data_IF_351629638129
#
_entry.id   IF_351629638129
#
_cell.length_a   1.000
_cell.length_b   1.000
_cell.length_c   1.000
_cell.angle_alpha   90.00
_cell.angle_beta   90.00
_cell.angle_gamma   90.00
#
_symmetry.space_group_name_H-M   'P 1'
#
loop_
_entity.id
_entity.type
_entity.pdbx_description
1 polymer ?
#
# COMPACT_ATOMS: atom_id res chain seq x y z
N UNK A 1 -19.85 -18.54 -20.97
CA UNK A 1 -20.05 -17.26 -19.92
C UNK A 1 -19.02 -16.31 -20.13
N UNK A 2 -19.32 -14.85 -20.65
CA UNK A 2 -18.10 -14.45 -20.82
C UNK A 2 -17.71 -13.56 -19.37
N UNK A 3 -16.90 -13.62 -18.55
CA UNK A 3 -17.24 -13.10 -17.20
C UNK A 3 -15.77 -12.16 -17.17
N UNK A 4 -15.58 -10.69 -16.57
CA UNK A 4 -14.45 -10.23 -15.95
C UNK A 4 -14.54 -10.76 -14.54
N UNK A 5 -13.31 -10.89 -13.74
CA UNK A 5 -13.03 -10.80 -12.58
C UNK A 5 -11.77 -10.13 -12.29
N UNK A 6 -12.37 -9.21 -11.12
CA UNK A 6 -11.24 -8.50 -10.32
C UNK A 6 -10.95 -8.88 -9.42
N UNK A 7 -9.77 -9.30 -8.72
CA UNK A 7 -9.13 -9.51 -7.83
C UNK A 7 -8.15 -8.38 -7.09
N UNK A 8 -7.84 -8.22 -5.71
CA UNK A 8 -6.85 -7.09 -4.32
C UNK A 8 -6.07 -8.39 -4.13
N UNK A 9 -4.93 -8.75 -3.41
CA UNK A 9 -4.25 -9.42 -2.91
C UNK A 9 -5.18 -9.28 -1.27
N UNK A 10 -4.71 -10.25 -0.34
CA UNK A 10 -5.37 -10.20 0.75
C UNK A 10 -4.93 -8.96 1.69
N UNK A 11 -3.66 -8.55 1.66
CA UNK A 11 -2.87 -7.66 2.49
C UNK A 11 -3.53 -5.66 1.74
N UNK A 12 -4.14 -5.87 0.69
CA UNK A 12 -4.04 -5.04 -0.40
C UNK A 12 -3.15 -3.75 -0.78
N UNK A 13 -2.13 -4.48 -0.79
CA UNK A 13 -0.95 -3.86 -1.76
C UNK A 13 -1.10 -2.93 -2.40
N UNK A 14 -1.97 -3.57 -3.45
CA UNK A 14 -2.07 -3.04 -4.81
C UNK A 14 -3.65 -2.34 -5.34
N UNK A 15 -3.79 -1.19 -5.41
CA UNK A 15 -4.78 -1.05 -6.02
C UNK A 15 -5.42 -1.38 -6.59
N UNK A 16 -7.00 -1.75 -6.76
CA UNK A 16 -7.73 -1.58 -7.90
C UNK A 16 -9.32 -1.17 -7.89
N UNK A 17 -9.30 -0.07 -8.83
CA UNK A 17 -10.43 0.54 -8.71
C UNK A 17 -11.45 0.14 -9.62
N UNK A 18 -12.93 0.48 -9.46
CA UNK A 18 -13.93 0.16 -10.82
C UNK A 18 -14.84 0.63 -10.48
N UNK A 19 -15.87 1.10 -11.72
CA UNK A 19 -17.05 1.49 -11.82
C UNK A 19 -17.85 0.91 -12.95
N UNK A 20 -19.26 -0.02 -12.19
CA UNK A 20 -20.57 0.66 -12.97
C UNK A 20 -20.60 1.43 -13.80
N UNK A 21 -20.68 1.80 -15.41
CA UNK A 21 -21.25 2.30 -16.40
C UNK A 21 -22.34 1.71 -17.47
N UNK A 22 -22.73 2.15 -17.66
CA UNK A 22 -24.27 2.14 -19.15
C UNK A 22 -23.06 1.15 -19.94
N UNK A 23 -22.22 1.60 -20.23
CA UNK A 23 -21.67 0.90 -21.40
C UNK A 23 -21.06 -0.68 -20.73
N UNK A 24 -20.38 -0.66 -19.44
CA UNK A 24 -19.72 -1.75 -18.70
C UNK A 24 -19.05 -1.40 -17.86
N UNK A 25 -17.97 -2.10 -17.24
CA UNK A 25 -17.10 -1.87 -16.04
C UNK A 25 -16.02 -1.26 -16.76
N UNK A 26 -15.69 -0.02 -15.97
CA UNK A 26 -14.61 0.46 -15.79
C UNK A 26 -13.80 0.31 -14.63
N UNK A 27 -12.83 -0.13 -14.79
CA UNK A 27 -11.37 -0.47 -13.97
C UNK A 27 -9.83 -0.03 -14.19
N UNK A 28 -8.98 -0.04 -12.93
CA UNK A 28 -7.58 0.47 -13.31
C UNK A 28 -7.25 0.29 -12.28
N UNK A 29 -5.80 0.29 -12.00
CA UNK A 29 -4.79 0.02 -10.64
C UNK A 29 -4.60 1.94 -10.09
N UNK A 30 -5.53 3.48 -11.13
CA UNK A 30 -5.12 4.59 -10.78
C UNK A 30 -6.44 5.25 -10.73
N UNK A 31 -6.84 5.74 -10.38
CA UNK A 31 -8.75 6.63 -10.74
C UNK A 31 -8.40 8.05 -11.96
N UNK A 32 -7.00 8.26 -11.95
CA UNK A 32 -6.90 8.96 -13.10
C UNK A 32 -7.07 8.80 -14.60
N UNK A 33 -7.06 7.53 -14.76
CA UNK A 33 -7.41 7.10 -16.15
C UNK A 33 -8.93 6.49 -16.21
N UNK A 34 -9.92 6.40 -15.22
CA UNK A 34 -10.98 6.24 -15.25
C UNK A 34 -11.73 7.68 -15.19
N UNK A 35 -11.11 8.91 -14.80
CA UNK A 35 -12.39 10.16 -14.38
C UNK A 35 -13.07 10.44 -16.25
N UNK A 36 -12.49 10.27 -16.86
CA UNK A 36 -13.32 10.60 -17.92
C UNK A 36 -14.27 9.49 -19.05
N UNK A 37 -14.08 8.31 -18.14
CA UNK A 37 -14.78 6.73 -18.60
C UNK A 37 -16.50 7.09 -17.40
N UNK A 38 -15.90 7.66 -16.24
CA UNK A 38 -16.95 7.36 -15.27
C UNK A 38 -17.95 8.84 -15.28
N UNK A 39 -19.40 8.59 -15.49
CA UNK A 39 -19.97 10.06 -15.65
C UNK A 39 -20.39 10.62 -14.15
N UNK A 40 -19.98 12.04 -14.22
CA UNK A 40 -19.80 12.48 -12.69
C UNK A 40 -18.77 12.49 -11.54
N UNK A 41 -17.75 11.61 -12.08
CA UNK A 41 -16.52 11.22 -11.17
C UNK A 41 -16.06 12.47 -10.95
N UNK A 42 -15.83 13.03 -11.49
CA UNK A 42 -15.37 14.92 -10.98
C UNK A 42 -15.87 15.21 -9.58
N UNK A 43 -16.83 14.86 -9.17
CA UNK A 43 -17.85 15.36 -8.24
C UNK A 43 -17.56 14.44 -6.81
N UNK A 44 -17.35 15.03 -5.93
CA UNK A 44 -16.89 14.48 -4.31
C UNK A 44 -17.83 13.29 -4.09
N UNK A 45 -17.43 12.66 -3.53
CA UNK A 45 -18.55 11.61 -2.53
C UNK A 45 -18.25 11.74 -1.40
N UNK A 46 -19.64 12.85 -1.04
CA UNK A 46 -19.54 13.18 0.65
C UNK A 46 -19.25 11.95 1.75
N UNK A 47 -19.41 11.07 1.54
CA UNK A 47 -19.63 9.99 3.02
C UNK A 47 -17.93 9.61 2.65
N UNK A 48 -17.19 9.55 1.66
CA UNK A 48 -15.76 9.21 1.94
C UNK A 48 -15.00 10.04 2.36
N UNK A 49 -15.51 11.16 1.65
CA UNK A 49 -14.62 12.95 2.60
C UNK A 49 -14.64 13.26 3.95
N UNK A 50 -16.61 12.89 4.51
CA UNK A 50 -16.62 12.71 5.87
C UNK A 50 -16.05 11.53 6.69
N UNK A 51 -15.88 10.40 5.86
CA UNK A 51 -14.97 9.55 6.45
C UNK A 51 -13.55 9.88 7.43
N UNK A 52 -12.97 10.71 5.79
CA UNK A 52 -11.99 11.00 6.09
C UNK A 52 -11.37 12.05 6.95
N UNK A 53 -12.22 13.55 6.93
CA UNK A 53 -11.74 14.29 7.67
C UNK A 53 -12.03 13.78 8.84
N UNK A 54 -12.90 13.13 9.58
CA UNK A 54 -13.83 12.38 10.92
C UNK A 54 -12.57 11.46 11.70
N UNK A 55 -12.01 10.74 10.79
CA UNK A 55 -11.20 9.27 11.26
C UNK A 55 -10.01 9.46 10.72
N UNK A 56 -9.27 10.56 9.75
CA UNK A 56 -8.25 10.50 9.47
C UNK A 56 -7.60 9.30 8.58
N UNK A 57 -8.84 8.45 8.28
CA UNK A 57 -9.06 7.02 7.39
C UNK A 57 -10.60 6.70 6.31
N UNK A 58 -10.05 6.44 5.19
CA UNK A 58 -11.49 6.22 4.48
C UNK A 58 -11.23 4.29 4.03
N UNK A 59 -12.14 3.87 5.09
CA UNK A 59 -12.21 2.18 5.24
C UNK A 59 -13.64 1.73 4.18
N UNK A 60 -13.93 2.35 3.59
CA UNK A 60 -15.28 2.54 2.87
C UNK A 60 -14.96 2.15 1.37
N UNK A 61 -15.53 1.31 0.93
CA UNK A 61 -15.32 1.11 -1.15
C UNK A 61 -15.23 2.22 -1.64
N UNK A 62 -15.87 3.69 -1.27
CA UNK A 62 -16.17 4.65 -1.65
C UNK A 62 -14.75 5.28 -2.12
N UNK A 63 -14.60 5.81 -3.14
CA UNK A 63 -13.45 6.77 -3.25
C UNK A 63 -13.87 8.09 -3.09
N UNK A 64 -13.02 9.54 -3.43
CA UNK A 64 -13.56 10.68 -2.86
C UNK A 64 -13.99 11.38 -4.56
N UNK A 65 -14.03 10.00 -5.45
CA UNK A 65 -14.48 10.31 -6.65
C UNK A 65 -15.81 9.66 -6.78
N UNK A 66 -16.95 10.13 -7.18
CA UNK A 66 -18.31 9.96 -7.18
C UNK A 66 -18.59 8.84 -8.20
N UNK A 67 -18.97 7.65 -7.18
CA UNK A 67 -18.97 6.56 -8.82
C UNK A 67 -17.88 5.95 -8.71
N UNK A 68 -16.85 5.78 -8.46
CA UNK A 68 -15.61 5.17 -8.14
C UNK A 68 -15.40 4.22 -7.10
N UNK A 69 -15.41 3.31 -7.14
CA UNK A 69 -15.01 2.51 -6.01
C UNK A 69 -13.63 1.88 -6.22
N UNK A 70 -13.10 1.10 -4.60
CA UNK A 70 -11.59 0.76 -4.60
C UNK A 70 -12.58 -0.81 -4.26
N UNK A 71 -11.51 -2.10 -4.73
CA UNK A 71 -11.62 -3.44 -4.19
C UNK A 71 -11.19 -3.41 -3.01
N UNK A 72 -11.85 -3.62 -1.24
CA UNK A 72 -11.59 -3.99 -0.63
C UNK A 72 -9.76 -4.47 -0.28
N UNK A 73 -8.92 -4.86 0.68
CA UNK A 73 -7.80 -5.95 0.65
C UNK A 73 -8.70 -7.39 0.58
N UNK A 74 -8.86 -8.21 -0.12
CA UNK A 74 -8.90 -9.59 0.06
C UNK A 74 -9.96 -9.69 -0.88
N UNK A 75 -10.64 -8.93 -1.64
CA UNK A 75 -11.66 -8.89 -2.00
C UNK A 75 -11.62 -9.02 -3.42
N UNK A 76 -12.67 -10.05 -3.99
CA UNK A 76 -12.57 -10.32 -5.71
C UNK A 76 -14.50 -10.03 -5.79
N UNK A 77 -14.25 -9.20 -7.05
CA UNK A 77 -15.44 -9.29 -7.87
C UNK A 77 -15.81 -10.08 -9.02
N UNK A 78 -16.54 -10.91 -9.60
CA UNK A 78 -17.42 -11.19 -10.85
C UNK A 78 -18.22 -9.89 -11.61
N UNK A 79 -18.12 -9.82 -12.59
CA UNK A 79 -18.56 -9.46 -13.78
C UNK A 79 -18.94 -10.23 -14.99
N UNK A 80 -20.48 -10.35 -15.31
CA UNK A 80 -21.12 -10.72 -16.10
C UNK A 80 -21.02 -9.50 -17.00
N UNK A 81 -20.62 -9.63 -18.63
CA UNK A 81 -20.29 -9.27 -19.54
C UNK A 81 -21.79 -8.83 -19.92
N UNK A 82 -22.43 -9.65 -20.42
CA UNK A 82 -23.46 -9.54 -20.79
C UNK A 82 -24.80 -8.86 -20.30
N UNK A 83 -25.28 -9.21 -18.97
CA UNK A 83 -26.29 -8.81 -18.21
C UNK A 83 -25.75 -7.43 -17.49
N UNK A 84 -24.29 -6.99 -17.98
CA UNK A 84 -23.64 -5.92 -17.44
C UNK A 84 -23.52 -5.46 -16.14
N UNK A 85 -23.36 -6.69 -15.28
CA UNK A 85 -23.29 -6.29 -13.96
C UNK A 85 -22.43 -7.03 -13.04
N UNK A 86 -22.13 -6.91 -11.86
CA UNK A 86 -21.82 -7.66 -10.64
C UNK A 86 -22.27 -8.94 -10.34
N UNK A 87 -22.13 -9.97 -10.75
CA UNK A 87 -22.88 -11.37 -10.08
C UNK A 87 -22.14 -11.74 -8.87
N UNK A 88 -21.28 -11.48 -8.52
CA UNK A 88 -20.48 -12.46 -7.35
C UNK A 88 -19.69 -11.38 -6.94
N UNK A 89 -19.47 -11.22 -5.26
CA UNK A 89 -18.40 -10.61 -4.72
C UNK A 89 -17.86 -11.67 -3.65
N UNK A 90 -16.63 -12.00 -2.92
CA UNK A 90 -16.13 -12.50 -2.08
C UNK A 90 -15.06 -11.67 -1.66
N UNK A 91 -14.48 -12.04 -0.41
CA UNK A 91 -13.43 -11.04 0.51
C UNK A 91 -12.88 -12.69 1.46
N UNK A 92 -11.89 -12.58 1.00
CA UNK A 92 -10.63 -13.47 2.09
C UNK A 92 -10.56 -12.63 3.34
N UNK A 93 -10.10 -13.06 4.42
CA UNK A 93 -9.91 -12.48 5.06
C UNK A 93 -8.80 -13.72 6.17
N UNK A 94 -7.26 -13.08 5.85
CA UNK A 94 -6.74 -14.20 6.77
C UNK A 94 -6.46 -13.40 8.04
N UNK A 95 -6.84 -14.49 9.15
CA UNK A 95 -6.67 -15.03 10.64
C UNK A 95 -6.18 -15.00 11.08
N UNK A 96 -5.41 -14.19 11.85
CA UNK A 96 -4.32 -15.10 12.61
C UNK A 96 -4.68 -16.20 13.79
N UNK A 97 -4.07 -17.63 13.52
CA UNK A 97 -4.15 -18.16 14.75
C UNK A 97 -3.32 -17.81 16.06
N UNK A 98 -4.62 -17.73 17.16
CA UNK A 98 -4.44 -17.12 18.15
C UNK A 98 -3.79 -18.50 18.93
N UNK A 99 -3.55 -19.41 18.08
CA UNK A 99 -2.81 -20.70 19.21
C UNK A 99 -1.60 -20.94 19.47
N UNK A 100 -1.56 -20.11 17.93
CA UNK A 100 0.17 -20.12 17.31
C UNK A 100 1.11 -19.46 18.61
N UNK A 101 2.35 -19.66 19.42
CA UNK A 101 2.97 -18.79 20.05
C UNK A 101 4.02 -18.28 19.00
N UNK A 102 4.62 -17.48 19.55
CA UNK A 102 5.92 -16.64 18.48
C UNK A 102 6.66 -17.17 18.37
N UNK A 103 7.42 -17.45 17.28
CA UNK A 103 8.79 -18.16 17.68
C UNK A 103 9.27 -17.25 16.56
N UNK A 104 10.89 -16.53 16.95
CA UNK A 104 12.05 -15.53 16.23
C UNK A 104 12.36 -15.83 15.23
N UNK A 105 12.63 -17.34 14.91
CA UNK A 105 13.38 -17.81 14.20
C UNK A 105 12.28 -17.80 12.75
N UNK A 106 11.24 -18.39 12.80
CA UNK A 106 10.30 -18.54 12.18
C UNK A 106 9.80 -17.12 11.54
N UNK A 107 10.00 -15.99 12.09
CA UNK A 107 9.41 -14.62 12.06
C UNK A 107 10.48 -13.93 11.60
N UNK A 108 11.84 -14.02 11.01
CA UNK A 108 13.17 -14.06 10.48
C UNK A 108 12.79 -14.73 9.15
N UNK A 109 12.71 -16.33 9.39
CA UNK A 109 13.00 -16.67 8.19
C UNK A 109 11.67 -16.31 6.99
N UNK A 110 10.57 -15.76 7.49
CA UNK A 110 9.24 -15.42 6.83
C UNK A 110 8.91 -14.14 6.44
N UNK A 111 9.54 -13.10 7.15
CA UNK A 111 10.75 -11.69 6.65
C UNK A 111 11.17 -12.03 5.67
N UNK A 112 12.62 -12.84 5.57
CA UNK A 112 13.46 -12.88 4.75
C UNK A 112 12.97 -13.06 3.69
N UNK A 113 11.71 -14.55 3.32
CA UNK A 113 11.49 -14.74 2.31
C UNK A 113 10.65 -13.59 1.58
N UNK A 114 9.58 -12.73 2.27
CA UNK A 114 8.85 -11.96 1.99
C UNK A 114 9.83 -10.77 1.02
N UNK A 115 10.79 -10.12 1.77
CA UNK A 115 11.69 -9.12 1.19
C UNK A 115 12.33 -9.50 -0.50
N UNK A 116 12.87 -11.30 -0.09
CA UNK A 116 13.06 -11.43 -1.47
C UNK A 116 12.35 -11.88 -2.28
N UNK A 117 11.01 -12.18 -2.12
CA UNK A 117 9.96 -12.06 -2.93
C UNK A 117 9.55 -10.20 -3.41
N UNK A 118 9.82 -9.84 -2.62
CA UNK A 118 9.70 -7.89 -2.75
C UNK A 118 10.62 -7.41 -3.73
N UNK A 119 11.45 -8.27 -3.94
CA UNK A 119 12.88 -7.53 -4.25
C UNK A 119 13.13 -8.38 -6.13
N UNK A 120 12.76 -9.04 -6.37
CA UNK A 120 12.10 -9.55 -7.59
C UNK A 120 11.95 -8.66 -8.68
N UNK A 121 13.54 -7.95 -9.39
CA UNK A 121 13.10 -7.46 -11.13
C UNK A 121 14.53 -6.95 -10.86
N UNK A 122 14.09 -6.11 -12.48
CA UNK A 122 15.66 -5.54 -12.87
C UNK A 122 16.01 -4.24 -12.52
N UNK A 123 15.28 -3.55 -11.95
CA UNK A 123 15.69 -2.19 -11.19
C UNK A 123 16.48 -2.17 -9.93
N UNK A 124 17.24 -1.11 -9.64
CA UNK A 124 17.81 -0.99 -8.40
C UNK A 124 16.63 -0.32 -6.88
N UNK A 125 16.74 -1.12 -6.41
CA UNK A 125 15.73 -1.40 -5.05
C UNK A 125 16.69 -0.64 -4.28
N UNK A 126 15.40 0.35 -3.32
CA UNK A 126 15.99 1.49 -2.46
C UNK A 126 14.88 1.11 -1.72
N UNK A 127 15.01 1.71 -0.38
CA UNK A 127 14.35 1.48 0.88
C UNK A 127 14.71 2.75 1.98
N UNK A 128 13.17 3.39 1.88
CA UNK A 128 13.13 4.45 2.76
C UNK A 128 13.71 4.07 4.72
N UNK A 129 14.43 4.52 5.08
CA UNK A 129 14.95 4.31 6.48
C UNK A 129 14.55 5.32 7.07
N UNK A 130 13.66 5.36 8.28
CA UNK A 130 13.40 6.58 9.22
C UNK A 130 14.17 6.56 10.65
N UNK A 131 15.02 5.43 10.49
CA UNK A 131 15.72 4.86 12.03
C UNK A 131 14.55 4.37 12.65
N UNK A 132 13.36 4.24 12.40
CA UNK A 132 12.23 3.05 13.52
C UNK A 132 12.66 1.81 13.07
N UNK A 133 12.26 1.33 13.77
CA UNK A 133 12.50 -0.49 14.09
C UNK A 133 12.05 -1.42 12.67
N UNK A 134 10.80 -0.90 11.78
CA UNK A 134 10.55 -1.89 10.57
C UNK A 134 11.05 -1.58 8.97
N UNK A 135 11.68 -0.18 9.29
CA UNK A 135 12.08 0.33 8.02
C UNK A 135 13.45 -0.27 8.30
N UNK A 136 14.15 0.04 9.51
CA UNK A 136 15.65 -1.26 10.05
C UNK A 136 15.80 -2.39 9.46
N UNK A 137 14.32 -3.15 10.37
CA UNK A 137 14.41 -4.58 9.65
C UNK A 137 14.25 -4.77 8.10
N UNK A 138 13.62 -4.27 7.55
CA UNK A 138 13.75 -3.92 6.02
C UNK A 138 14.70 -4.14 5.25
N UNK A 139 15.46 -3.07 5.99
CA UNK A 139 16.90 -2.82 5.07
C UNK A 139 17.84 -3.20 5.13
N UNK A 140 17.97 -4.46 6.77
CA UNK A 140 19.22 -5.21 7.17
C UNK A 140 18.46 -6.31 6.59
N UNK A 141 17.66 -7.08 6.16
CA UNK A 141 17.06 -7.97 5.71
C UNK A 141 17.34 -7.97 4.30
N UNK A 142 17.33 -6.53 3.71
CA UNK A 142 17.32 -6.32 1.65
C UNK A 142 18.86 -6.47 1.96
N UNK A 143 19.85 -6.03 2.85
CA UNK A 143 21.28 -6.80 2.28
C UNK A 143 21.51 -7.77 2.78
N UNK A 144 20.95 -8.16 3.72
CA UNK A 144 21.63 -9.95 3.24
C UNK A 144 20.88 -10.55 2.09
N UNK A 145 19.85 -10.50 1.58
CA UNK A 145 18.81 -10.71 0.41
C UNK A 145 20.05 -10.32 -0.94
N UNK A 146 20.22 -9.22 -0.87
CA UNK A 146 21.22 -8.64 -2.00
C UNK A 146 22.75 -8.25 -1.77
N UNK A 147 23.25 -8.67 -0.72
CA UNK A 147 24.77 -8.09 -0.84
C UNK A 147 24.93 -6.42 -0.30
N UNK A 148 23.94 -5.85 -0.63
CA UNK A 148 23.96 -4.17 -0.58
C UNK A 148 22.67 -3.43 0.09
N UNK A 149 22.49 -2.92 0.56
CA UNK A 149 21.28 -2.10 0.74
C UNK A 149 21.33 -0.76 0.41
N UNK A 150 20.58 0.33 -0.99
CA UNK A 150 20.28 1.69 -0.68
C UNK A 150 19.48 1.82 -0.03
N UNK A 151 19.62 3.16 0.78
CA UNK A 151 18.96 3.52 1.84
C UNK A 151 18.36 4.96 1.33
N UNK A 152 17.01 5.87 1.85
CA UNK A 152 17.24 7.29 1.39
C UNK A 152 16.33 7.59 2.78
N UNK A 153 16.94 9.03 3.47
CA UNK A 153 15.75 9.72 4.58
C UNK A 153 15.69 10.72 4.07
N UNK A 154 14.39 11.03 4.06
CA UNK A 154 14.09 12.57 4.23
C UNK A 154 14.75 13.65 5.62
N UNK A 155 15.32 14.95 5.19
CA UNK A 155 15.83 15.49 6.24
C UNK A 155 15.54 16.88 5.85
N UNK A 156 14.77 18.03 7.17
CA UNK A 156 14.54 19.28 7.08
C UNK A 156 15.85 19.97 6.69
N UNK A 157 15.72 21.20 5.89
CA UNK A 157 17.40 22.03 6.24
C UNK A 157 17.34 21.99 7.00
N UNK A 158 18.41 22.46 7.97
CA UNK A 158 19.29 22.97 8.60
C UNK A 158 18.72 23.90 9.69
N UNK A 159 18.97 25.02 8.82
CA UNK A 159 17.88 26.38 9.18
C UNK A 159 16.43 26.27 9.34
N UNK A 160 15.54 25.59 9.06
CA UNK A 160 14.31 25.27 9.29
C UNK A 160 13.88 25.28 10.52
N UNK A 161 12.92 25.95 10.83
CA UNK A 161 12.66 26.42 12.33
C UNK A 161 10.73 25.82 12.12
N UNK A 162 10.25 24.80 13.06
CA UNK A 162 9.26 24.39 13.09
C UNK A 162 8.52 25.69 14.03
N UNK A 163 7.33 25.94 13.80
CA UNK A 163 6.75 26.72 14.62
C UNK A 163 5.92 25.82 15.84
N UNK A 164 6.10 24.10 15.97
CA UNK A 164 6.00 23.96 17.11
C UNK A 164 7.21 23.16 17.51
N UNK A 165 8.03 23.41 18.55
CA UNK A 165 9.54 23.26 19.42
C UNK A 165 9.16 21.63 18.97
N UNK A 166 10.77 21.16 18.53
CA UNK A 166 11.01 19.63 18.02
C UNK A 166 11.65 19.45 17.04
N UNK A 167 12.77 18.94 17.16
CA UNK A 167 13.46 18.57 16.71
C UNK A 167 13.14 17.48 15.26
N UNK A 168 12.96 17.77 14.41
CA UNK A 168 12.18 16.97 12.99
C UNK A 168 13.15 16.44 12.35
N UNK A 169 14.60 16.07 12.53
CA UNK A 169 15.41 15.43 12.42
C UNK A 169 15.77 14.42 13.08
N UNK A 170 15.81 13.79 14.18
CA UNK A 170 16.00 12.90 15.24
C UNK A 170 15.77 11.49 13.97
N UNK A 171 15.01 11.26 13.59
CA UNK A 171 14.64 10.14 12.76
C UNK A 171 15.60 9.80 11.86
N UNK A 172 16.33 11.48 10.81
CA UNK A 172 17.15 11.25 10.12
C UNK A 172 18.33 10.99 10.39
N UNK A 173 18.76 11.28 11.77
CA UNK A 173 20.19 11.59 12.62
C UNK A 173 20.41 9.65 12.86
N UNK A 174 19.55 8.97 13.30
CA UNK A 174 18.88 7.68 13.27
C UNK A 174 18.97 6.73 12.10
N UNK A 175 18.11 7.46 11.60
CA UNK A 175 18.56 6.57 10.07
C UNK A 175 20.35 6.72 9.66
N UNK A 176 20.60 7.45 9.89
CA UNK A 176 22.51 7.52 9.80
C UNK A 176 23.73 6.65 10.40
N UNK A 177 22.89 6.81 11.57
CA UNK A 177 23.71 6.33 12.68
C UNK A 177 23.62 4.56 12.49
N UNK A 178 22.51 4.12 11.93
CA UNK A 178 21.87 3.12 11.54
C UNK A 178 22.99 2.22 10.24
N UNK A 179 22.88 3.15 9.11
CA UNK A 179 23.33 3.51 7.82
C UNK A 179 24.62 2.87 8.18
N UNK A 180 25.32 3.76 8.90
CA UNK A 180 26.64 3.53 8.70
C UNK A 180 26.92 2.30 9.79
N UNK A 181 26.66 1.67 10.90
CA UNK A 181 26.87 0.67 11.41
C UNK A 181 26.30 -0.69 10.66
N UNK A 182 25.68 -0.53 9.97
CA UNK A 182 25.24 -1.91 8.88
C UNK A 182 25.77 -1.55 7.37
N UNK A 183 26.86 -0.67 7.14
CA UNK A 183 27.65 -0.23 5.63
C UNK A 183 26.29 -0.32 4.80
N UNK A 184 25.17 0.54 5.00
CA UNK A 184 24.30 0.77 3.99
C UNK A 184 24.98 1.72 3.63
N UNK A 185 24.08 1.88 1.54
CA UNK A 185 24.60 2.73 0.90
C UNK A 185 23.09 3.71 1.08
N UNK A 186 23.92 4.70 2.04
CA UNK A 186 22.52 6.06 2.10
C UNK A 186 22.74 7.24 1.47
#
# INVERSE_FOLDING_TARGET
KQQITLSRDHAGVKPVYYAEVQQGLVFGSEIKGMLDKVPGSRKLDELAVGCMTTTGINPLRNTFFKGIKKLLAGETIVYDIANKKITNTKRVFVRPNSNKKFDQAEFRKVARESIKMASIGRRKIGVFLSGGLDSSLVAYELKNVLGQANTFTNRMEPNYVHPKDGDHNEDADCAKVLANANNFNH
#
